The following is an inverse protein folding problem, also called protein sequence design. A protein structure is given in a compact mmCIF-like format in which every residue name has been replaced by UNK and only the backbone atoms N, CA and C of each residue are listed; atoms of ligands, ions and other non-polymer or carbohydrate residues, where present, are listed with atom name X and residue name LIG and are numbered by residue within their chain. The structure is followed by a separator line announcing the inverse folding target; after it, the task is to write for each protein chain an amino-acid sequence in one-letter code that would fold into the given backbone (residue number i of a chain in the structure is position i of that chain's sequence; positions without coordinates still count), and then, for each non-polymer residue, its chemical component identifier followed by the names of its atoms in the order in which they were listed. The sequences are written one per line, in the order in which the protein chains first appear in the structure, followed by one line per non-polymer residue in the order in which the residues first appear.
data_IF_725277646634
#
_entry.id   IF_725277646634
#
_cell.length_a   1.000
_cell.length_b   1.000
_cell.length_c   1.000
_cell.angle_alpha   90.00
_cell.angle_beta   90.00
_cell.angle_gamma   90.00
#
_symmetry.space_group_name_H-M   'P 1'
#
loop_
_entity.id
_entity.type
_entity.pdbx_description
1 polymer ?
#
# COMPACT_ATOMS: atom_id res chain seq x y z
N UNK A 1 -13.20 -8.74 40.27
CA UNK A 1 -11.97 -8.69 39.94
C UNK A 1 -11.12 -9.61 39.20
N UNK A 2 -11.63 -11.23 38.52
CA UNK A 2 -11.45 -11.97 37.75
C UNK A 2 -11.54 -11.72 36.43
N UNK A 3 -12.37 -10.42 35.91
CA UNK A 3 -12.46 -10.37 34.75
C UNK A 3 -11.29 -9.37 33.79
N UNK A 4 -10.59 -8.78 35.01
CA UNK A 4 -9.73 -7.24 34.48
C UNK A 4 -8.18 -8.34 33.93
N UNK A 5 -7.62 -9.29 34.61
CA UNK A 5 -6.60 -10.47 34.59
C UNK A 5 -7.12 -11.20 33.35
N UNK A 6 -8.28 -11.75 33.05
CA UNK A 6 -8.22 -12.43 32.09
C UNK A 6 -8.44 -11.74 30.39
N UNK A 7 -8.80 -10.69 30.83
CA UNK A 7 -8.70 -9.55 29.60
C UNK A 7 -7.36 -8.87 28.94
N UNK A 8 -6.75 -8.85 30.12
CA UNK A 8 -5.09 -8.66 29.94
C UNK A 8 -4.31 -9.72 29.41
N UNK A 9 -4.54 -11.03 29.91
CA UNK A 9 -4.25 -12.18 29.14
C UNK A 9 -4.48 -12.25 28.12
N UNK A 10 -5.83 -12.38 27.73
CA UNK A 10 -6.51 -12.39 26.43
C UNK A 10 -5.99 -11.14 25.16
N UNK A 11 -5.77 -10.11 25.67
CA UNK A 11 -4.62 -9.01 24.79
C UNK A 11 -3.77 -9.42 24.42
N UNK A 12 -2.85 -9.67 25.25
CA UNK A 12 -1.47 -10.29 24.92
C UNK A 12 -0.86 -11.24 24.01
N UNK A 13 -2.10 -12.32 24.19
CA UNK A 13 -2.15 -13.77 23.49
C UNK A 13 -2.02 -13.51 21.77
N UNK A 14 -3.63 -12.22 21.91
CA UNK A 14 -4.17 -11.98 20.77
C UNK A 14 -3.12 -11.01 19.88
N UNK A 15 -2.29 -10.45 20.45
CA UNK A 15 -1.42 -9.65 20.30
C UNK A 15 0.27 -10.75 19.48
N UNK A 16 0.41 -11.35 19.71
CA UNK A 16 1.12 -12.61 19.44
C UNK A 16 0.50 -13.36 18.44
N UNK A 17 -0.55 -13.71 18.33
CA UNK A 17 -1.42 -14.47 17.13
C UNK A 17 -1.73 -13.25 16.09
N UNK A 18 -1.87 -12.39 16.34
CA UNK A 18 -1.72 -11.41 15.23
C UNK A 18 -0.46 -10.76 14.47
N UNK A 19 0.68 -10.57 15.05
CA UNK A 19 1.75 -10.26 14.81
C UNK A 19 2.22 -11.76 13.84
N UNK A 20 2.41 -12.93 14.61
CA UNK A 20 2.63 -14.38 13.64
C UNK A 20 1.61 -14.46 12.37
N UNK A 21 0.84 -14.30 12.53
CA UNK A 21 -0.24 -13.97 11.13
C UNK A 21 0.18 -13.18 10.00
N UNK A 22 0.17 -11.82 10.64
CA UNK A 22 0.82 -10.89 10.22
C UNK A 22 1.96 -11.03 9.02
N UNK A 23 2.76 -11.60 9.89
CA UNK A 23 4.36 -12.22 9.24
C UNK A 23 4.14 -13.18 8.40
N UNK A 24 3.37 -13.69 8.49
CA UNK A 24 3.32 -14.92 7.30
C UNK A 24 2.72 -15.21 6.35
N UNK A 25 1.43 -14.43 6.54
CA UNK A 25 0.53 -14.04 5.62
C UNK A 25 0.49 -12.72 4.59
N UNK A 26 0.54 -11.88 5.32
CA UNK A 26 0.52 -10.29 4.89
C UNK A 26 1.92 -9.69 4.39
N UNK A 27 3.10 -9.98 5.00
CA UNK A 27 4.36 -9.12 5.47
C UNK A 27 5.20 -10.19 3.75
N UNK A 28 4.39 -11.41 3.40
CA UNK A 28 5.22 -11.67 2.22
C UNK A 28 4.92 -11.11 0.98
N UNK A 29 2.96 -10.90 0.70
CA UNK A 29 2.77 -9.90 -0.25
C UNK A 29 2.99 -8.49 0.03
N UNK A 30 3.32 -8.09 0.84
CA UNK A 30 3.33 -6.32 1.08
C UNK A 30 5.20 -6.08 0.68
N UNK A 31 5.87 -7.19 1.50
CA UNK A 31 7.22 -7.01 0.64
C UNK A 31 7.26 -7.06 -1.23
N UNK A 32 6.52 -8.65 -1.69
CA UNK A 32 6.34 -8.51 -3.12
C UNK A 32 6.14 -7.45 -3.77
N UNK A 33 4.98 -6.44 -2.78
CA UNK A 33 4.25 -5.51 -3.51
C UNK A 33 5.57 -3.92 -3.56
N UNK A 34 6.12 -4.09 -2.51
CA UNK A 34 7.47 -2.97 -2.49
C UNK A 34 8.76 -3.30 -3.34
N UNK A 35 8.94 -4.35 -3.74
CA UNK A 35 9.76 -5.26 -4.39
C UNK A 35 9.41 -4.54 -5.65
N UNK A 36 8.58 -5.03 -6.16
CA UNK A 36 7.72 -4.23 -7.23
C UNK A 36 7.81 -2.99 -7.89
N UNK A 37 7.46 -1.87 -6.47
CA UNK A 37 7.03 -0.32 -6.13
C UNK A 37 8.53 -0.27 -6.54
N UNK A 38 9.59 -0.50 -6.15
CA UNK A 38 11.06 0.11 -5.90
C UNK A 38 11.15 -0.31 -7.10
N UNK A 39 11.45 -1.37 -7.99
CA UNK A 39 12.05 -1.43 -9.02
C UNK A 39 11.66 -0.58 -9.85
N UNK A 40 10.28 -0.69 -10.02
CA UNK A 40 9.74 0.81 -11.19
C UNK A 40 10.05 1.85 -10.75
N UNK A 41 10.17 2.19 -9.13
CA UNK A 41 10.81 3.64 -9.19
C UNK A 41 12.28 4.24 -9.39
N UNK A 42 13.28 3.20 -8.93
CA UNK A 42 14.37 2.81 -10.01
C UNK A 42 14.08 3.25 -11.03
N UNK A 43 13.64 2.15 -11.76
CA UNK A 43 13.56 2.63 -13.53
C UNK A 43 13.10 3.55 -13.54
N UNK A 44 12.00 4.54 -13.16
CA UNK A 44 11.63 5.39 -13.56
C UNK A 44 12.58 6.66 -13.14
N UNK A 45 13.45 6.17 -11.87
CA UNK A 45 14.37 7.49 -11.59
C UNK A 45 15.47 7.46 -12.84
N UNK A 46 15.70 7.28 -13.91
CA UNK A 46 16.74 7.14 -14.88
C UNK A 46 15.94 7.64 -15.98
N UNK A 47 14.60 7.65 -16.27
CA UNK A 47 13.91 8.59 -17.36
C UNK A 47 13.33 9.98 -16.62
N UNK A 48 12.90 10.42 -15.51
CA UNK A 48 11.95 10.98 -14.64
C UNK A 48 13.14 11.53 -13.71
N UNK A 49 13.64 13.14 -13.74
CA UNK A 49 13.97 13.73 -12.53
C UNK A 49 11.88 14.04 -11.89
N UNK A 50 11.79 13.16 -10.56
CA UNK A 50 10.83 13.66 -9.76
C UNK A 50 11.03 14.56 -8.86
N UNK A 51 11.62 14.73 -8.48
CA UNK A 51 12.25 16.54 -8.15
C UNK A 51 12.21 17.51 -8.76
N UNK A 52 12.15 17.66 -10.49
CA UNK A 52 11.68 18.16 -11.25
C UNK A 52 9.91 18.44 -11.53
N UNK A 53 9.61 17.48 -11.44
CA UNK A 53 8.14 17.13 -11.78
C UNK A 53 7.46 17.80 -10.45
N UNK A 54 8.02 17.35 -9.21
CA UNK A 54 6.78 17.62 -8.18
C UNK A 54 7.88 19.52 -7.55
N UNK A 55 8.70 19.85 -8.30
CA UNK A 55 8.79 21.26 -8.02
C UNK A 55 8.10 22.13 -8.74
N UNK A 56 7.94 21.42 -10.07
CA UNK A 56 7.01 22.07 -11.07
C UNK A 56 5.86 22.10 -10.54
N UNK A 57 5.23 20.84 -10.20
CA UNK A 57 3.68 20.69 -9.57
C UNK A 57 3.24 21.63 -8.31
N UNK A 58 4.57 21.77 -7.39
CA UNK A 58 4.77 22.25 -6.12
C UNK A 58 4.57 24.01 -6.70
N UNK A 59 5.06 24.27 -7.78
CA UNK A 59 5.10 25.63 -8.00
C UNK A 59 3.55 26.10 -8.85
N UNK A 60 2.85 25.21 -9.69
CA UNK A 60 1.74 25.48 -10.25
C UNK A 60 1.17 24.86 -9.26
N UNK A 61 0.41 24.65 -8.81
CA UNK A 61 -0.04 24.56 -7.40
C UNK A 61 -0.56 25.76 -6.48
N UNK A 62 0.93 26.43 -6.20
CA UNK A 62 0.83 26.83 -4.97
C UNK A 62 1.08 28.71 -5.93
N UNK A 63 1.26 28.64 -7.45
CA UNK A 63 1.12 30.12 -8.15
C UNK A 63 0.20 30.48 -8.69
N UNK A 64 -0.65 29.37 -9.39
CA UNK A 64 -1.79 29.33 -10.33
C UNK A 64 -3.36 29.11 -9.78
N UNK A 65 -3.51 27.95 -9.25
CA UNK A 65 -4.55 27.55 -8.85
C UNK A 65 -4.42 25.24 -8.80
N UNK A 66 -5.15 25.07 -7.96
CA UNK A 66 -5.59 23.33 -8.34
C UNK A 66 -6.58 23.04 -9.77
N UNK A 67 -6.83 23.83 -9.85
CA UNK A 67 -7.78 23.70 -11.32
C UNK A 67 -6.29 24.01 -12.69
N UNK A 68 -5.35 24.10 -12.27
CA UNK A 68 -4.06 24.41 -13.59
C UNK A 68 -3.29 22.80 -12.75
N UNK A 69 -3.37 22.65 -11.80
CA UNK A 69 -2.75 21.07 -11.84
C UNK A 69 -3.16 19.85 -12.66
N UNK A 70 -4.51 20.36 -13.23
CA UNK A 70 -4.77 18.96 -13.79
C UNK A 70 -4.41 18.85 -15.45
N UNK A 71 -4.36 20.31 -15.42
CA UNK A 71 -4.02 20.57 -16.82
C UNK A 71 -2.63 20.65 -17.13
N UNK A 72 -1.97 20.49 -15.96
CA UNK A 72 -0.12 20.11 -15.90
C UNK A 72 0.05 18.41 -15.93
N UNK A 73 -1.01 17.90 -15.32
CA UNK A 73 -1.05 16.49 -15.74
C UNK A 73 -1.67 16.33 -17.06
N UNK A 74 -2.82 17.02 -17.32
CA UNK A 74 -2.75 16.41 -19.03
C UNK A 74 -1.71 16.59 -19.65
N UNK A 75 -1.07 17.78 -19.90
CA UNK A 75 0.26 17.92 -20.65
C UNK A 75 1.34 16.84 -20.28
N UNK A 76 1.30 16.63 -19.22
CA UNK A 76 2.40 15.77 -18.42
C UNK A 76 2.18 14.47 -19.27
N UNK A 77 1.02 13.82 -18.89
CA UNK A 77 0.59 12.79 -19.65
C UNK A 77 0.32 13.08 -21.30
N UNK A 78 0.38 13.95 -21.71
CA UNK A 78 0.07 13.45 -23.53
C UNK A 78 1.46 13.86 -24.07
N UNK A 79 2.55 14.36 -23.32
CA UNK A 79 4.23 14.49 -23.94
C UNK A 79 4.80 12.96 -23.10
N UNK A 80 4.26 12.64 -22.48
CA UNK A 80 4.91 11.32 -21.90
C UNK A 80 5.48 10.50 -23.05
N UNK A 81 6.43 9.69 -22.76
CA UNK A 81 7.35 8.88 -23.96
C UNK A 81 6.04 7.85 -22.98
N UNK A 82 5.62 7.01 -24.42
CA UNK A 82 5.44 5.40 -24.35
C UNK A 82 6.08 5.02 -22.81
N UNK A 83 7.08 4.84 -22.61
CA UNK A 83 8.09 4.54 -22.08
C UNK A 83 7.57 4.81 -20.51
N UNK A 84 7.40 5.78 -20.00
CA UNK A 84 7.07 6.56 -18.88
C UNK A 84 5.49 6.44 -18.51
N UNK A 85 4.51 6.39 -19.86
CA UNK A 85 3.16 6.04 -19.77
C UNK A 85 3.27 4.39 -18.87
N UNK A 86 3.99 3.49 -19.40
CA UNK A 86 3.81 2.17 -19.15
C UNK A 86 4.23 1.86 -17.68
N UNK A 87 5.34 2.71 -17.23
CA UNK A 87 5.58 2.36 -15.97
C UNK A 87 4.65 3.09 -14.85
N UNK A 88 4.23 4.50 -15.15
CA UNK A 88 3.02 5.17 -14.82
C UNK A 88 1.49 4.42 -14.20
N UNK A 89 1.41 3.35 -15.36
CA UNK A 89 0.45 2.68 -15.23
C UNK A 89 0.69 1.37 -14.43
N UNK A 90 1.49 0.82 -14.44
CA UNK A 90 2.26 -0.01 -13.67
C UNK A 90 1.84 0.37 -11.94
N UNK A 91 2.67 1.29 -11.88
CA UNK A 91 2.23 2.02 -10.31
C UNK A 91 1.17 1.98 -10.37
N UNK A 92 0.51 2.41 -11.04
CA UNK A 92 -0.78 2.59 -10.86
C UNK A 92 -1.63 1.37 -10.31
N UNK A 93 -1.86 0.48 -11.05
CA UNK A 93 -2.01 -0.77 -11.32
C UNK A 93 -1.66 -1.58 -9.75
N UNK A 94 -0.10 -1.40 -9.34
CA UNK A 94 0.34 -2.15 -8.25
C UNK A 94 -0.24 -1.15 -6.63
N UNK A 95 -0.49 0.18 -7.06
CA UNK A 95 -1.05 1.03 -6.00
C UNK A 95 -2.32 0.42 -5.53
N UNK A 96 -3.21 0.36 -7.02
CA UNK A 96 -4.67 -0.20 -6.25
C UNK A 96 -4.59 -1.38 -5.69
N UNK A 97 -3.22 -2.50 -6.34
CA UNK A 97 -3.34 -4.01 -5.33
C UNK A 97 -2.98 -3.82 -3.82
N UNK A 98 -1.91 -3.17 -3.39
CA UNK A 98 -1.77 -2.65 -2.31
C UNK A 98 -2.88 -1.55 -1.56
N UNK A 99 -3.60 -0.80 -2.00
CA UNK A 99 -5.07 -0.42 -1.27
C UNK A 99 -5.94 -1.46 -1.42
N UNK A 100 -6.41 -2.27 -2.41
CA UNK A 100 -7.53 -3.54 -2.27
C UNK A 100 -7.03 -4.18 -1.03
N UNK A 101 -5.14 -4.81 -0.89
CA UNK A 101 -5.35 -5.68 -0.30
C UNK A 101 -4.83 -5.16 1.39
N UNK A 102 -4.72 -3.69 1.88
CA UNK A 102 -4.88 -2.88 2.71
C UNK A 102 -6.39 -3.36 3.47
N UNK A 103 -7.18 -2.94 2.36
CA UNK A 103 -9.39 -2.57 2.75
C UNK A 103 -9.54 -4.34 3.38
N UNK A 104 -8.78 -5.24 2.24
CA UNK A 104 -8.75 -6.82 2.40
C UNK A 104 -8.47 -7.25 3.96
N UNK A 105 -7.62 -6.91 4.61
CA UNK A 105 -6.68 -6.99 5.36
C UNK A 105 -7.35 -6.18 7.05
N UNK A 106 -8.01 -5.18 6.24
CA UNK A 106 -8.79 -4.31 7.31
C UNK A 106 -10.43 -4.85 7.95
N UNK A 107 -10.73 -5.42 6.35
CA UNK A 107 -11.92 -5.50 6.74
C UNK A 107 -12.26 -7.36 7.34
N UNK A 108 -10.82 -8.19 6.99
CA UNK A 108 -10.76 -9.51 7.66
C UNK A 108 -10.59 -9.30 9.11
N UNK A 109 -10.00 -8.47 9.71
CA UNK A 109 -9.52 -7.76 10.95
C UNK A 109 -10.96 -7.80 12.27
N UNK A 110 -11.64 -6.81 11.30
CA UNK A 110 -13.07 -6.38 11.65
C UNK A 110 -14.06 -7.21 10.96
N UNK A 111 -13.86 -8.59 10.44
CA UNK A 111 -15.07 -9.36 10.36
C UNK A 111 -15.01 -10.86 11.30
N UNK A 112 -14.10 -10.85 12.59
CA UNK A 112 -13.93 -11.63 13.24
C UNK A 112 -14.20 -12.92 13.03
N UNK A 113 -13.47 -13.63 12.02
CA UNK A 113 -13.53 -14.62 11.20
C UNK A 113 -12.52 -15.63 11.93
N UNK A 114 -12.22 -15.39 13.54
CA UNK A 114 -11.13 -16.06 14.26
C UNK A 114 -11.30 -17.67 14.83
N UNK A 115 -12.86 -18.08 14.27
CA UNK A 115 -12.90 -19.41 14.40
C UNK A 115 -12.71 -20.43 13.69
N UNK A 116 -12.31 -19.91 12.17
CA UNK A 116 -11.81 -20.94 10.67
C UNK A 116 -10.66 -20.94 11.44
N UNK A 117 -9.70 -20.22 11.56
CA UNK A 117 -7.99 -20.35 11.74
C UNK A 117 -7.66 -20.85 12.74
N UNK A 118 -8.15 -21.33 14.03
CA UNK A 118 -7.61 -22.50 15.38
C UNK A 118 -7.85 -23.89 14.75
N UNK A 119 -8.71 -24.06 13.62
CA UNK A 119 -8.90 -25.49 13.32
C UNK A 119 -7.96 -25.78 12.15
N UNK A 120 -7.24 -24.96 11.24
CA UNK A 120 -6.21 -25.01 10.50
C UNK A 120 -4.39 -25.35 11.61
N UNK A 121 -4.70 -25.09 12.41
CA UNK A 121 -3.25 -24.98 13.56
C UNK A 121 -3.27 -26.37 14.54
N UNK A 122 -4.70 -26.84 14.49
CA UNK A 122 -4.96 -28.05 15.01
C UNK A 122 -4.94 -29.32 14.15
N UNK A 123 -4.88 -29.25 13.16
CA UNK A 123 -4.54 -30.38 11.85
C UNK A 123 -3.35 -30.51 11.40
N UNK A 124 -2.66 -30.84 12.41
CA UNK A 124 -1.29 -31.61 12.43
C UNK A 124 -0.92 -32.04 13.47
#
# INVERSE_FOLDING_TARGET
MNNIYSNQLKSRTMRKVYGIWFMKRVLPWLAAEFVVLSTIFAGAQSYLSFGHILNNAVVRVKYYSLLSFSDFLMSAVTNADLFTLTMLAGAFFVGTLVVRDTIRATRRMRAGNFLRMSRVLYSR
#
